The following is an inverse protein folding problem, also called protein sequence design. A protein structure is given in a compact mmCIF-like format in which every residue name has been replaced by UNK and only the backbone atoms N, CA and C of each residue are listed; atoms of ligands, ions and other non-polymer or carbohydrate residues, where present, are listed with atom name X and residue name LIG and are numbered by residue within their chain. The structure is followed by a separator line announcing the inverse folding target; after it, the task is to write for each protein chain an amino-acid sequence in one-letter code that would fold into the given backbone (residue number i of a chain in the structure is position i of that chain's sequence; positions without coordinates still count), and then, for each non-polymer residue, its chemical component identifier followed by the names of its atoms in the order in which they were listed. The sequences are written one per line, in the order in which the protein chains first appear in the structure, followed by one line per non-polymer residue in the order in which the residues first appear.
data_IF_879539187435
#
_entry.id   IF_879539187435
#
_cell.length_a   1.000
_cell.length_b   1.000
_cell.length_c   1.000
_cell.angle_alpha   90.00
_cell.angle_beta   90.00
_cell.angle_gamma   90.00
#
_symmetry.space_group_name_H-M   'P 1'
#
loop_
_entity.id
_entity.type
_entity.pdbx_description
1 polymer ?
#
# COMPACT_ATOMS: atom_id res chain seq x y z
N UNK A 1 -4.55 3.55 -27.37
CA UNK A 1 -4.77 2.70 -26.07
C UNK A 1 -4.81 2.76 -24.91
N UNK A 2 -6.16 2.74 -24.22
CA UNK A 2 -5.87 3.28 -22.82
C UNK A 2 -5.88 2.40 -21.66
N UNK A 3 -4.61 2.27 -21.24
CA UNK A 3 -4.23 0.81 -19.77
C UNK A 3 -5.33 2.00 -18.99
N UNK A 4 -6.70 1.61 -18.91
CA UNK A 4 -7.15 1.85 -17.90
C UNK A 4 -6.99 0.93 -16.64
N UNK A 5 -6.02 1.31 -15.78
CA UNK A 5 -5.25 1.00 -14.37
C UNK A 5 -6.60 0.32 -13.57
N UNK A 6 -7.53 -0.66 -14.21
CA UNK A 6 -8.33 -0.96 -13.54
C UNK A 6 -7.58 -2.09 -12.20
N UNK A 7 -7.56 -1.41 -10.70
CA UNK A 7 -7.43 -2.35 -10.15
C UNK A 7 -7.24 -3.92 -10.07
N UNK A 8 -6.95 -4.81 -10.56
CA UNK A 8 -7.27 -6.20 -10.62
C UNK A 8 -5.55 -6.96 -10.74
N UNK A 9 -4.90 -6.21 -10.30
CA UNK A 9 -3.15 -6.58 -10.40
C UNK A 9 -3.36 -7.96 -9.55
N UNK A 10 -3.50 -9.21 -9.72
CA UNK A 10 -3.77 -10.46 -9.02
C UNK A 10 -2.35 -10.71 -8.13
N UNK A 11 -1.75 -9.91 -7.00
CA UNK A 11 -1.01 -9.98 -6.18
C UNK A 11 -0.62 -11.29 -5.36
N UNK A 12 -0.59 -12.49 -5.85
CA UNK A 12 0.05 -13.84 -5.53
C UNK A 12 1.02 -13.70 -4.24
N UNK A 13 -0.15 -13.13 -3.35
CA UNK A 13 0.75 -13.00 -1.73
C UNK A 13 0.81 -15.11 -1.70
N UNK A 14 1.75 -15.21 -1.80
CA UNK A 14 2.40 -17.00 -0.91
C UNK A 14 1.96 -17.01 0.48
N UNK A 15 0.58 -16.73 0.95
CA UNK A 15 0.38 -17.60 2.07
C UNK A 15 0.22 -18.70 1.54
N UNK A 16 1.04 -19.85 2.15
CA UNK A 16 1.35 -21.43 2.41
C UNK A 16 -0.14 -22.30 2.57
N UNK A 17 -0.88 -21.96 1.90
CA UNK A 17 -1.77 -22.56 2.04
C UNK A 17 -3.44 -22.38 0.84
N UNK A 18 -3.79 -23.55 0.50
CA UNK A 18 -4.66 -23.61 -0.82
C UNK A 18 -6.16 -22.93 -0.49
N UNK A 19 -6.00 -21.48 -0.62
CA UNK A 19 -7.10 -20.68 -0.11
C UNK A 19 -7.18 -19.23 -1.08
N UNK A 20 -7.83 -19.08 -2.61
CA UNK A 20 -7.68 -18.02 -3.40
C UNK A 20 -8.37 -16.98 -2.83
N UNK A 21 -7.83 -16.13 -2.31
CA UNK A 21 -8.10 -15.13 -1.35
C UNK A 21 -8.33 -13.84 -2.78
N UNK A 22 -8.71 -13.19 -2.94
CA UNK A 22 -9.68 -12.31 -3.83
C UNK A 22 -9.25 -10.52 -3.31
N UNK A 23 -7.73 -10.18 -3.69
CA UNK A 23 -7.45 -8.96 -3.01
C UNK A 23 -8.05 -7.88 -3.85
N UNK A 24 -8.52 -6.93 -2.96
CA UNK A 24 -9.39 -5.89 -3.61
C UNK A 24 -8.58 -4.55 -3.28
N UNK A 25 -8.21 -3.47 -4.13
CA UNK A 25 -7.81 -2.10 -3.38
C UNK A 25 -9.53 -1.21 -2.79
N UNK A 26 -9.15 -1.01 -1.26
CA UNK A 26 -10.44 -0.38 -0.98
C UNK A 26 -10.25 1.49 -0.88
N UNK A 27 -10.74 2.23 -1.20
CA UNK A 27 -10.54 3.77 -0.82
C UNK A 27 -11.06 4.14 0.46
N UNK A 28 -11.73 3.86 0.81
CA UNK A 28 -12.23 3.24 2.49
C UNK A 28 -11.80 2.70 3.51
N UNK A 29 -10.95 1.92 3.39
CA UNK A 29 -10.69 0.48 3.98
C UNK A 29 -9.32 0.67 4.99
N UNK A 30 -9.98 0.51 6.23
CA UNK A 30 -9.78 0.99 7.74
C UNK A 30 -7.74 0.62 7.51
N UNK A 31 -7.46 1.74 7.36
CA UNK A 31 -5.63 1.86 7.73
C UNK A 31 -5.35 1.13 8.97
N UNK A 32 -4.85 -0.25 9.18
CA UNK A 32 -4.44 -0.68 10.18
C UNK A 32 -2.83 -1.08 9.94
N UNK A 33 -1.98 -0.52 11.00
CA UNK A 33 -0.34 -0.99 11.31
C UNK A 33 -0.37 -2.69 10.77
N UNK A 34 0.47 -2.87 9.80
CA UNK A 34 0.42 -4.17 9.60
C UNK A 34 -0.44 -4.61 7.99
N UNK A 35 -1.50 -3.82 7.64
CA UNK A 35 -2.03 -3.98 6.32
C UNK A 35 -0.85 -3.85 5.24
N UNK A 36 -1.52 -4.69 4.38
CA UNK A 36 -1.22 -4.26 2.73
C UNK A 36 -1.50 -3.08 1.97
N UNK A 37 -0.63 -2.57 1.37
CA UNK A 37 -1.32 -1.24 0.91
C UNK A 37 -0.48 -0.76 -0.55
N UNK A 38 -1.06 -0.29 -1.54
CA UNK A 38 -0.69 0.03 -2.64
C UNK A 38 -0.17 1.43 -2.93
N UNK A 39 0.50 1.82 -3.78
CA UNK A 39 0.75 3.12 -3.82
C UNK A 39 -0.05 3.58 -5.20
N UNK A 40 -0.83 4.49 -5.21
CA UNK A 40 -1.82 4.98 -6.19
C UNK A 40 -1.32 5.78 -7.06
N UNK A 41 -0.47 6.90 -6.72
CA UNK A 41 0.25 8.06 -7.48
C UNK A 41 1.53 8.08 -6.99
N UNK A 42 2.27 8.51 -7.34
CA UNK A 42 3.92 8.82 -7.17
C UNK A 42 3.72 10.10 -6.39
N UNK A 43 4.06 10.45 -4.74
CA UNK A 43 4.10 12.12 -4.79
C UNK A 43 5.61 12.64 -5.28
N UNK A 44 5.44 14.01 -5.25
CA UNK A 44 6.60 14.94 -6.01
C UNK A 44 8.09 14.74 -5.01
N UNK A 45 7.40 14.65 -3.66
CA UNK A 45 8.44 14.82 -2.44
C UNK A 45 7.76 13.68 -1.40
N UNK A 46 9.61 12.72 -1.04
CA UNK A 46 8.59 12.16 0.06
C UNK A 46 9.66 12.43 1.21
N UNK A 47 9.70 11.82 2.56
CA UNK A 47 10.08 11.81 3.63
C UNK A 47 10.77 10.46 3.88
N UNK A 48 11.80 10.61 4.64
CA UNK A 48 12.78 9.35 4.65
C UNK A 48 12.58 9.29 6.29
N UNK A 49 12.17 8.06 6.49
CA UNK A 49 11.83 7.62 8.16
C UNK A 49 13.37 7.76 8.79
N UNK A 50 14.12 7.65 8.08
CA UNK A 50 16.00 8.56 8.84
C UNK A 50 15.66 8.80 10.44
N UNK A 51 17.00 8.94 10.87
CA UNK A 51 17.49 9.70 12.47
C UNK A 51 17.10 11.31 11.93
N UNK A 52 17.58 11.73 10.75
CA UNK A 52 17.56 13.21 9.86
C UNK A 52 16.41 12.94 9.05
N UNK A 53 15.31 13.47 8.91
CA UNK A 53 14.32 13.19 7.92
C UNK A 53 14.16 14.50 6.65
N UNK A 54 15.04 13.96 5.66
CA UNK A 54 15.34 14.76 4.78
C UNK A 54 14.06 14.85 3.91
N UNK A 55 13.68 15.60 3.34
CA UNK A 55 12.57 15.69 1.79
C UNK A 55 13.54 15.74 0.30
N UNK A 56 13.01 14.87 0.27
CA UNK A 56 13.94 13.97 -1.26
C UNK A 56 13.05 14.10 -2.06
N UNK A 57 13.15 14.09 -3.65
CA UNK A 57 12.38 14.22 -4.74
C UNK A 57 12.13 12.91 -5.04
N UNK A 58 11.29 12.90 -5.47
CA UNK A 58 10.76 11.57 -5.97
C UNK A 58 11.77 11.05 -7.08
N UNK A 59 12.44 10.61 -7.32
CA UNK A 59 13.15 10.29 -8.60
C UNK A 59 12.97 8.79 -8.50
N UNK A 60 12.18 8.45 -8.81
CA UNK A 60 11.54 7.08 -9.13
C UNK A 60 11.41 6.30 -7.66
N UNK A 61 11.65 7.16 -6.82
CA UNK A 61 11.85 5.62 -5.33
C UNK A 61 10.52 5.50 -5.40
N UNK A 62 9.25 5.87 -5.29
CA UNK A 62 8.31 5.34 -5.59
C UNK A 62 7.12 5.55 -6.36
N UNK A 63 6.96 4.56 -7.04
CA UNK A 63 6.34 4.35 -8.57
C UNK A 63 4.40 4.14 -8.09
N UNK A 64 3.83 4.73 -9.18
CA UNK A 64 2.03 4.12 -8.73
C UNK A 64 2.50 2.80 -9.74
N UNK A 65 1.91 1.90 -8.66
CA UNK A 65 1.46 0.56 -8.42
C UNK A 65 2.72 -0.64 -7.08
N UNK A 66 3.43 0.41 -6.79
CA UNK A 66 4.35 0.06 -5.78
C UNK A 66 3.37 -0.73 -4.48
N UNK A 67 3.64 -1.87 -3.88
CA UNK A 67 3.17 -2.43 -2.78
C UNK A 67 3.70 -2.73 -2.05
N UNK A 68 3.02 -2.18 -0.47
CA UNK A 68 4.26 -2.04 0.64
C UNK A 68 3.28 -2.70 1.80
N UNK A 69 3.43 -2.06 3.15
CA UNK A 69 2.95 -2.55 4.47
C UNK A 69 3.05 -1.48 5.13
N UNK A 70 2.44 -0.97 5.94
CA UNK A 70 2.21 0.11 7.04
C UNK A 70 3.29 -0.30 8.24
N UNK A 71 4.18 0.15 8.60
CA UNK A 71 4.73 -0.08 9.52
C UNK A 71 4.21 0.84 10.91
N UNK A 72 4.02 2.11 11.02
CA UNK A 72 3.48 2.45 11.56
C UNK A 72 2.29 4.12 11.67
N UNK A 73 1.68 4.46 11.98
CA UNK A 73 0.41 5.66 11.90
C UNK A 73 1.61 6.95 12.58
N UNK A 74 1.31 8.30 12.01
CA UNK A 74 1.99 9.19 11.93
C UNK A 74 0.46 9.95 12.19
N UNK A 75 0.61 11.41 13.25
CA UNK A 75 -0.20 12.57 12.89
C UNK A 75 -0.72 13.06 11.84
N UNK A 76 -1.67 13.90 11.62
CA UNK A 76 -1.93 13.88 10.21
C UNK A 76 -1.58 13.37 8.62
N UNK A 77 -2.38 11.91 9.18
CA UNK A 77 -2.94 11.09 7.91
C UNK A 77 -1.47 10.71 7.21
N UNK A 78 -0.20 10.78 7.79
CA UNK A 78 0.53 10.47 7.58
C UNK A 78 0.91 9.20 8.06
N UNK A 79 1.73 8.34 7.07
CA UNK A 79 2.12 6.65 7.38
C UNK A 79 3.19 6.50 7.31
N UNK A 80 4.01 5.69 8.01
CA UNK A 80 5.34 5.00 7.48
C UNK A 80 4.89 3.88 6.53
N UNK A 81 5.34 3.88 5.50
CA UNK A 81 5.13 2.95 4.68
C UNK A 81 6.14 2.04 4.01
N UNK A 82 6.39 0.54 4.30
CA UNK A 82 7.66 -0.07 4.01
C UNK A 82 7.47 -0.35 2.72
N UNK A 83 8.42 0.26 2.07
CA UNK A 83 8.34 -0.63 0.21
C UNK A 83 9.62 -1.17 0.57
N UNK A 84 9.87 -2.01 -0.83
CA UNK A 84 10.97 -3.16 -1.28
C UNK A 84 12.51 -2.29 -0.91
N UNK A 85 12.63 -0.92 -1.54
CA UNK A 85 13.17 0.20 -1.73
C UNK A 85 13.78 0.30 0.26
N UNK A 86 12.94 1.02 1.18
CA UNK A 86 13.24 1.27 1.94
C UNK A 86 11.98 1.59 2.75
N UNK A 87 11.59 2.11 4.07
CA UNK A 87 10.95 3.19 4.74
C UNK A 87 10.61 4.75 4.55
N UNK A 88 9.36 4.96 3.76
CA UNK A 88 8.79 6.04 4.05
C UNK A 88 8.04 6.62 4.47
N UNK A 89 7.68 8.09 4.78
CA UNK A 89 6.39 8.49 5.07
C UNK A 89 5.66 9.44 4.19
N UNK A 90 4.61 8.53 3.77
CA UNK A 90 3.62 8.80 2.62
C UNK A 90 2.22 9.25 3.13
N UNK A 91 1.81 10.19 2.56
CA UNK A 91 0.74 10.44 3.08
C UNK A 91 -0.65 9.80 2.59
N UNK A 92 -1.88 9.71 3.19
CA UNK A 92 -2.95 8.67 3.64
C UNK A 92 -3.56 9.19 1.73
N UNK A 93 -3.23 9.90 1.04
CA UNK A 93 -4.19 10.15 -0.50
C UNK A 93 -3.54 9.41 -1.61
N UNK A 94 -1.76 8.98 -1.19
CA UNK A 94 -1.30 8.58 -2.09
C UNK A 94 -1.24 7.21 -2.46
N UNK A 95 -1.66 6.75 -1.74
CA UNK A 95 -1.96 5.04 -1.39
C UNK A 95 -3.01 4.49 -0.90
N UNK A 96 -3.94 3.53 -1.34
CA UNK A 96 -5.11 2.67 -0.98
C UNK A 96 -4.59 1.09 -0.15
N UNK A 97 -5.56 0.78 1.02
CA UNK A 97 -5.67 -0.35 1.74
C UNK A 97 -5.94 -1.74 0.82
N UNK A 98 -5.38 -2.88 1.09
CA UNK A 98 -5.41 -3.71 0.14
C UNK A 98 -6.32 -4.81 0.92
N UNK A 99 -7.64 -4.98 0.87
CA UNK A 99 -8.80 -5.90 1.47
C UNK A 99 -8.33 -7.05 0.83
N UNK A 100 -8.55 -8.09 2.13
CA UNK A 100 -8.57 -9.69 1.27
C UNK A 100 -10.27 -9.67 1.60
N UNK A 101 -10.75 -10.03 0.52
CA UNK A 101 -12.13 -10.73 0.65
C UNK A 101 -11.66 -12.63 1.08
N UNK A 102 -11.63 -12.55 2.57
CA UNK A 102 -11.68 -14.28 2.37
C UNK A 102 -13.31 -14.68 2.29
N UNK A 103 -12.96 -15.58 1.29
CA UNK A 103 -14.30 -16.16 0.92
C UNK A 103 -14.73 -17.45 2.41
N UNK A 104 -15.19 -16.68 3.11
CA UNK A 104 -15.68 -17.97 4.57
C UNK A 104 -17.28 -17.53 4.35
N UNK A 105 -17.34 -18.12 3.19
CA UNK A 105 -19.36 -18.53 3.22
C UNK A 105 -19.05 -19.80 4.09
N UNK A 106 -18.72 -19.72 5.49
CA UNK A 106 -19.50 -20.53 6.33
C UNK A 106 -20.98 -20.40 6.96
N UNK A 107 -21.67 -20.18 6.04
CA UNK A 107 -23.09 -20.68 5.64
C UNK A 107 -23.44 -21.61 7.04
N UNK A 108 -24.04 -20.97 8.15
CA UNK A 108 -24.72 -21.61 9.06
C UNK A 108 -26.14 -21.29 9.25
#
# INVERSE_FOLDING_TARGET
MAFSVHCSTRFLLVSGGRSRSRVRCETNGKLVVGSPVIVVEAPRMIKTAASVPCLIVNSGLVNPGDVGRIVSRKPKDVWAVRLAIGTYLIDGKYFKALVLDDDDDVQN
#
